data_IF_861994768484
#
_entry.id   IF_861994768484
#
_cell.length_a   1.000
_cell.length_b   1.000
_cell.length_c   1.000
_cell.angle_alpha   90.00
_cell.angle_beta   90.00
_cell.angle_gamma   90.00
#
_symmetry.space_group_name_H-M   'P 1'
#
loop_
_entity.id
_entity.type
_entity.pdbx_description
1 polymer ?
#
# COMPACT_ATOMS: atom_id res chain seq x y z
N UNK A 1 -93.15 35.35 4.67
CA UNK A 1 -91.40 35.40 4.30
C UNK A 1 -90.99 35.41 5.30
N UNK A 2 -90.03 34.43 5.95
CA UNK A 2 -89.43 34.21 7.00
C UNK A 2 -87.91 33.78 6.64
N UNK A 3 -86.95 34.42 6.80
CA UNK A 3 -85.50 33.98 6.74
C UNK A 3 -85.27 32.73 7.74
N UNK A 4 -84.62 31.70 7.42
CA UNK A 4 -84.19 30.61 8.39
C UNK A 4 -82.55 31.10 8.60
N UNK A 5 -82.97 31.18 9.91
CA UNK A 5 -81.59 31.30 10.45
C UNK A 5 -80.14 30.58 9.88
N UNK A 6 -79.50 30.76 9.34
CA UNK A 6 -78.43 30.05 9.32
C UNK A 6 -77.24 28.73 10.30
N UNK A 7 -77.68 29.42 11.69
CA UNK A 7 -76.51 29.10 12.81
C UNK A 7 -76.77 28.01 13.89
N UNK A 8 -78.05 26.96 13.38
CA UNK A 8 -78.18 26.01 14.06
C UNK A 8 -76.74 25.06 13.58
N UNK A 9 -75.83 24.91 14.77
CA UNK A 9 -74.97 23.95 14.99
C UNK A 9 -75.56 22.59 15.40
N UNK A 10 -75.50 21.36 14.32
CA UNK A 10 -76.22 20.23 15.08
C UNK A 10 -74.63 19.70 16.10
N UNK A 11 -75.27 19.61 17.38
CA UNK A 11 -74.39 18.80 18.49
C UNK A 11 -73.63 18.05 17.79
N UNK A 12 -72.21 17.48 17.32
CA UNK A 12 -71.44 16.51 16.84
C UNK A 12 -72.06 15.70 17.98
N UNK A 13 -72.51 14.09 17.97
CA UNK A 13 -72.61 13.26 18.52
C UNK A 13 -71.22 12.78 19.38
N UNK A 14 -71.20 12.56 20.69
CA UNK A 14 -70.39 12.48 21.93
C UNK A 14 -69.79 11.14 21.71
N UNK A 15 -69.79 10.29 20.86
CA UNK A 15 -69.73 8.86 20.54
C UNK A 15 -68.92 8.30 19.25
N UNK A 16 -68.58 9.48 17.90
CA UNK A 16 -67.38 8.88 17.34
C UNK A 16 -65.90 9.38 17.45
N UNK A 17 -65.48 9.26 18.67
CA UNK A 17 -64.21 9.17 19.04
C UNK A 17 -64.00 7.97 18.27
N UNK A 18 -63.73 7.06 17.43
CA UNK A 18 -63.17 5.90 16.72
C UNK A 18 -61.63 6.05 17.50
N UNK A 19 -61.51 4.94 18.41
CA UNK A 19 -60.29 4.26 18.43
C UNK A 19 -59.47 3.51 16.82
N UNK A 20 -59.38 4.50 15.93
CA UNK A 20 -58.75 4.08 14.93
C UNK A 20 -57.01 3.76 15.17
N UNK A 21 -56.31 2.40 15.28
CA UNK A 21 -55.04 2.52 15.66
C UNK A 21 -54.06 3.23 14.38
N UNK A 22 -54.50 4.27 14.12
CA UNK A 22 -53.96 5.21 12.91
C UNK A 22 -53.90 6.43 13.85
N UNK A 23 -52.76 7.06 13.64
CA UNK A 23 -52.52 8.24 13.88
C UNK A 23 -52.71 9.00 12.83
N UNK A 24 -53.28 10.28 13.45
CA UNK A 24 -53.71 11.18 12.06
C UNK A 24 -52.22 11.79 11.44
N UNK A 25 -52.62 11.67 9.91
CA UNK A 25 -51.05 11.87 9.03
C UNK A 25 -50.85 13.75 9.26
N UNK A 26 -49.80 14.08 9.23
CA UNK A 26 -49.57 15.26 9.23
C UNK A 26 -50.20 15.80 7.72
N UNK A 27 -50.81 17.03 7.33
CA UNK A 27 -51.23 17.67 5.70
C UNK A 27 -50.39 18.74 5.98
N UNK A 28 -49.90 18.84 4.99
CA UNK A 28 -48.92 20.23 4.17
C UNK A 28 -49.87 20.36 3.25
N UNK A 29 -49.60 21.80 3.14
CA UNK A 29 -50.45 22.71 2.13
C UNK A 29 -50.07 22.68 0.52
N UNK A 30 -48.42 22.83 0.66
CA UNK A 30 -47.83 22.38 -0.57
C UNK A 30 -46.60 21.55 -0.43
N UNK A 31 -46.49 20.85 -1.69
CA UNK A 31 -44.36 20.14 -2.04
C UNK A 31 -43.66 21.58 -1.66
N UNK A 32 -43.60 22.93 -1.66
CA UNK A 32 -43.05 24.17 -1.02
C UNK A 32 -42.90 24.10 0.13
N UNK A 33 -43.62 23.58 1.39
CA UNK A 33 -43.28 23.53 2.55
C UNK A 33 -42.97 22.22 3.45
N UNK A 34 -43.18 21.21 2.46
CA UNK A 34 -41.81 20.20 2.63
C UNK A 34 -40.50 20.25 2.55
N UNK A 35 -39.97 20.64 1.18
CA UNK A 35 -38.60 21.41 1.00
C UNK A 35 -38.44 22.83 1.52
N UNK A 36 -39.17 23.83 2.16
CA UNK A 36 -38.72 24.43 3.36
C UNK A 36 -38.46 23.31 4.84
N UNK A 37 -38.96 22.35 4.44
CA UNK A 37 -38.56 21.73 6.09
C UNK A 37 -37.60 20.99 6.08
N UNK A 38 -37.18 20.48 5.20
CA UNK A 38 -36.09 19.72 4.63
C UNK A 38 -34.85 20.46 4.67
N UNK A 39 -35.13 22.26 4.08
CA UNK A 39 -33.87 22.53 3.94
C UNK A 39 -33.51 23.77 5.51
N UNK A 40 -34.53 23.85 6.61
CA UNK A 40 -34.53 24.30 7.40
C UNK A 40 -33.84 23.44 8.39
N UNK A 41 -33.97 21.92 7.79
CA UNK A 41 -33.78 21.03 9.47
C UNK A 41 -32.14 20.49 8.96
N UNK A 42 -31.78 20.70 7.65
CA UNK A 42 -30.47 20.11 7.73
C UNK A 42 -29.81 21.79 7.93
N UNK A 43 -30.01 22.74 7.55
CA UNK A 43 -29.16 24.21 8.02
C UNK A 43 -29.19 24.52 9.52
N UNK A 44 -30.65 23.82 10.68
CA UNK A 44 -30.20 23.79 11.52
C UNK A 44 -29.28 22.77 12.19
N UNK A 45 -29.32 21.75 11.55
CA UNK A 45 -28.38 20.63 11.98
C UNK A 45 -27.04 20.69 12.19
N UNK A 46 -26.84 21.58 10.82
CA UNK A 46 -25.45 22.69 10.12
C UNK A 46 -25.01 23.27 11.10
N UNK A 47 -25.60 24.43 11.38
CA UNK A 47 -25.66 25.20 12.62
C UNK A 47 -25.17 25.05 14.51
N UNK A 48 -25.33 23.77 14.27
CA UNK A 48 -25.40 22.87 15.37
C UNK A 48 -24.27 22.11 15.74
N UNK A 49 -23.92 22.13 14.23
CA UNK A 49 -22.79 21.47 14.01
C UNK A 49 -21.80 21.91 14.36
N UNK A 50 -21.76 23.31 14.02
CA UNK A 50 -20.99 24.53 13.74
C UNK A 50 -21.17 25.08 15.50
N UNK A 51 -21.69 24.72 16.37
CA UNK A 51 -21.80 25.56 17.52
C UNK A 51 -21.01 24.57 18.33
N UNK A 52 -20.92 23.24 18.61
CA UNK A 52 -19.94 22.28 19.12
C UNK A 52 -19.28 21.60 18.67
N UNK A 53 -18.71 22.07 17.72
CA UNK A 53 -17.65 21.40 16.53
C UNK A 53 -16.70 22.52 16.17
N UNK A 54 -15.50 22.49 16.82
CA UNK A 54 -14.98 24.02 16.48
C UNK A 54 -14.52 24.20 14.98
N UNK A 55 -14.89 25.47 14.61
CA UNK A 55 -14.35 25.13 12.97
C UNK A 55 -13.01 25.02 12.47
N UNK A 56 -12.79 24.45 11.41
CA UNK A 56 -11.34 23.43 10.75
C UNK A 56 -10.23 25.11 10.90
N UNK A 57 -10.43 26.21 11.44
CA UNK A 57 -9.87 27.00 11.79
C UNK A 57 -9.34 27.34 12.75
N UNK A 58 -9.63 26.71 13.59
CA UNK A 58 -8.90 26.52 15.13
C UNK A 58 -7.96 25.45 15.02
N UNK A 59 -7.50 24.65 13.98
CA UNK A 59 -6.50 23.70 14.64
C UNK A 59 -5.49 24.86 14.33
N UNK A 60 -3.93 23.94 14.75
CA UNK A 60 -2.82 24.39 14.86
C UNK A 60 -2.35 24.32 13.50
N UNK A 61 -1.43 25.85 12.70
CA UNK A 61 -1.22 26.45 11.06
C UNK A 61 -0.52 25.16 10.65
N UNK A 62 -0.41 24.09 11.42
CA UNK A 62 0.17 22.69 10.59
C UNK A 62 -0.71 21.47 9.88
N UNK A 63 -2.11 21.67 10.56
CA UNK A 63 -2.94 20.77 10.15
C UNK A 63 -4.10 21.41 9.04
N UNK A 64 -3.28 21.34 7.73
CA UNK A 64 -3.91 21.97 6.08
C UNK A 64 -5.25 21.82 5.71
N UNK A 65 -6.14 20.91 6.86
CA UNK A 65 -7.49 20.27 6.58
C UNK A 65 -8.26 20.23 7.37
N UNK A 66 -9.89 19.84 7.15
CA UNK A 66 -10.81 19.78 7.61
C UNK A 66 -10.75 18.67 8.73
N UNK A 67 -11.02 18.80 9.64
CA UNK A 67 -11.70 18.25 10.97
C UNK A 67 -12.08 17.35 10.85
N UNK A 68 -11.26 15.44 10.43
CA UNK A 68 -11.80 14.25 10.35
C UNK A 68 -13.10 13.44 11.22
N UNK A 69 -13.37 13.89 12.39
CA UNK A 69 -14.43 13.85 13.14
C UNK A 69 -15.51 14.76 12.84
N UNK A 70 -15.42 16.17 12.72
CA UNK A 70 -16.68 16.65 11.96
C UNK A 70 -16.93 16.31 10.78
N UNK A 71 -15.97 16.03 9.76
CA UNK A 71 -16.55 15.27 8.66
C UNK A 71 -17.41 13.84 8.70
N UNK A 72 -17.41 13.13 9.74
CA UNK A 72 -17.84 11.92 10.34
C UNK A 72 -18.85 11.80 10.62
N UNK A 73 -19.04 13.16 11.37
CA UNK A 73 -20.31 13.65 12.28
C UNK A 73 -21.88 14.30 10.87
N UNK A 74 -20.87 14.93 10.25
CA UNK A 74 -21.52 15.92 8.83
C UNK A 74 -22.38 14.65 8.26
N UNK A 75 -22.11 13.08 7.68
CA UNK A 75 -21.86 12.60 6.93
C UNK A 75 -23.12 11.29 7.99
N UNK A 76 -22.96 11.18 9.08
CA UNK A 76 -23.83 10.01 9.72
C UNK A 76 -25.29 11.28 10.41
N UNK A 77 -24.76 12.82 10.33
CA UNK A 77 -26.04 13.24 10.36
C UNK A 77 -26.88 13.57 8.53
N UNK A 78 -26.45 13.51 8.20
CA UNK A 78 -27.01 13.30 6.84
C UNK A 78 -27.75 12.48 6.31
N UNK A 79 -26.70 10.69 6.81
CA UNK A 79 -27.76 9.87 6.90
C UNK A 79 -29.19 9.54 7.69
N UNK A 80 -28.52 10.34 8.85
CA UNK A 80 -29.82 10.17 9.44
C UNK A 80 -31.40 10.85 9.42
N UNK A 81 -31.24 12.14 8.90
CA UNK A 81 -31.84 12.86 8.16
C UNK A 81 -32.60 12.09 6.85
N UNK A 82 -31.74 11.56 6.26
CA UNK A 82 -32.30 10.51 5.39
C UNK A 82 -33.42 9.55 5.66
N UNK A 83 -33.02 8.86 6.76
CA UNK A 83 -33.66 7.65 7.82
C UNK A 83 -34.78 8.41 8.10
N UNK A 84 -35.04 9.35 8.43
CA UNK A 84 -36.01 10.49 9.46
C UNK A 84 -37.13 10.49 8.61
N UNK A 85 -36.38 10.85 7.03
CA UNK A 85 -37.56 11.70 6.36
C UNK A 85 -38.01 10.46 5.84
N UNK A 86 -37.38 8.99 5.16
CA UNK A 86 -38.01 7.76 4.57
C UNK A 86 -38.91 7.53 5.90
N UNK A 87 -38.72 7.35 7.28
CA UNK A 87 -39.77 7.14 8.14
C UNK A 87 -41.14 7.54 8.26
N UNK A 88 -40.34 9.41 8.17
CA UNK A 88 -41.48 10.08 8.13
C UNK A 88 -42.87 10.19 6.67
N UNK A 89 -42.11 10.03 5.88
CA UNK A 89 -42.96 9.70 4.34
C UNK A 89 -43.98 9.04 4.61
N UNK A 90 -44.61 8.04 5.35
CA UNK A 90 -45.94 7.33 5.96
C UNK A 90 -46.82 8.13 6.27
N UNK A 91 -46.33 9.33 6.93
CA UNK A 91 -46.84 9.85 8.15
C UNK A 91 -47.32 11.20 7.37
N UNK A 92 -46.74 11.83 6.33
CA UNK A 92 -47.20 12.72 5.64
C UNK A 92 -47.69 13.25 3.98
N UNK A 93 -49.05 13.51 4.13
CA UNK A 93 -49.69 14.16 3.01
C UNK A 93 -49.42 15.01 2.99
N UNK A 94 -49.37 15.72 1.51
CA UNK A 94 -49.97 16.56 0.87
C UNK A 94 -50.82 16.95 -0.02
N UNK A 95 -51.99 18.03 0.42
CA UNK A 95 -53.37 18.06 -0.05
C UNK A 95 -53.63 16.26 -0.41
N UNK A 96 -53.91 15.78 0.53
CA UNK A 96 -54.36 14.33 0.38
C UNK A 96 -53.65 13.35 -0.45
N UNK A 97 -52.96 13.60 -0.91
CA UNK A 97 -51.60 12.71 -1.41
C UNK A 97 -50.99 12.01 -0.53
N UNK A 98 -50.41 10.93 -1.07
CA UNK A 98 -49.06 10.49 0.03
C UNK A 98 -47.49 10.94 -0.54
N UNK A 99 -46.63 10.83 0.47
CA UNK A 99 -45.44 11.38 -0.06
C UNK A 99 -45.14 10.56 -1.04
N UNK A 100 -45.16 9.04 -1.50
CA UNK A 100 -44.57 8.20 -2.35
C UNK A 100 -45.61 8.18 -3.74
N UNK A 101 -46.41 8.83 -3.77
CA UNK A 101 -47.48 9.09 -4.92
C UNK A 101 -46.70 10.53 -5.29
N UNK A 102 -46.89 11.35 -4.68
CA UNK A 102 -46.39 12.40 -4.87
C UNK A 102 -44.88 12.87 -5.19
N UNK A 103 -43.95 11.99 -4.39
CA UNK A 103 -42.90 12.17 -5.28
C UNK A 103 -42.66 11.17 -6.99
N UNK A 104 -43.30 10.52 -7.10
CA UNK A 104 -43.77 10.04 -8.64
C UNK A 104 -43.93 11.48 -9.42
N UNK A 105 -45.22 12.34 -8.86
CA UNK A 105 -45.29 13.77 -9.53
C UNK A 105 -44.28 14.44 -9.51
N UNK A 106 -43.58 14.63 -8.92
CA UNK A 106 -42.75 15.43 -8.02
C UNK A 106 -41.48 15.14 -8.86
N UNK A 107 -41.18 13.73 -9.02
CA UNK A 107 -39.44 13.50 -9.89
C UNK A 107 -40.42 13.86 -11.55
N UNK A 108 -41.78 13.94 -11.51
CA UNK A 108 -41.85 14.36 -13.30
C UNK A 108 -42.49 15.78 -13.41
N UNK A 109 -42.60 16.25 -12.31
CA UNK A 109 -42.20 18.01 -12.46
C UNK A 109 -40.89 19.08 -12.24
N UNK A 110 -40.44 17.97 -11.37
CA UNK A 110 -39.04 18.13 -11.41
C UNK A 110 -37.94 17.67 -11.94
N UNK A 111 -38.81 17.11 -13.58
CA UNK A 111 -37.27 17.64 -14.54
C UNK A 111 -37.35 18.62 -15.11
N UNK A 112 -38.19 19.40 -14.62
CA UNK A 112 -37.24 20.93 -14.14
C UNK A 112 -36.84 21.35 -12.74
N UNK A 113 -36.07 20.62 -12.28
CA UNK A 113 -35.27 20.62 -11.12
C UNK A 113 -34.07 20.99 -12.17
N UNK A 114 -33.26 22.27 -11.75
CA UNK A 114 -32.37 23.05 -12.14
C UNK A 114 -31.30 21.89 -12.41
N UNK A 115 -30.85 22.03 -14.09
CA UNK A 115 -30.34 20.75 -14.33
C UNK A 115 -28.68 21.92 -13.89
N UNK A 116 -27.89 21.65 -13.00
CA UNK A 116 -26.28 22.40 -13.27
C UNK A 116 -25.87 22.35 -14.78
N UNK A 117 -26.16 23.52 -14.86
CA UNK A 117 -25.54 23.63 -16.20
C UNK A 117 -24.13 23.35 -16.62
N UNK A 118 -24.07 22.90 -17.43
CA UNK A 118 -22.68 21.58 -17.72
C UNK A 118 -21.43 22.86 -17.33
N UNK A 119 -20.25 22.42 -16.64
CA UNK A 119 -19.38 23.41 -16.13
C UNK A 119 -18.28 23.34 -17.12
N UNK A 120 -18.40 23.83 -18.81
CA UNK A 120 -17.24 23.71 -19.93
C UNK A 120 -15.63 24.06 -18.44
N UNK A 121 -15.63 24.59 -17.98
CA UNK A 121 -14.06 24.81 -17.27
C UNK A 121 -13.89 23.76 -16.63
N UNK A 122 -14.59 23.53 -15.53
CA UNK A 122 -14.78 21.93 -15.06
C UNK A 122 -14.00 20.87 -16.04
N UNK A 123 -14.86 20.91 -17.01
CA UNK A 123 -14.84 19.91 -17.85
C UNK A 123 -13.56 19.87 -18.21
N UNK A 124 -13.05 21.05 -18.88
CA UNK A 124 -11.66 21.45 -19.30
C UNK A 124 -10.46 20.68 -18.24
N UNK A 125 -10.83 21.17 -17.31
CA UNK A 125 -9.70 20.63 -16.35
C UNK A 125 -9.51 19.43 -15.97
N UNK A 126 -10.50 18.42 -15.94
CA UNK A 126 -11.01 17.24 -15.48
C UNK A 126 -10.04 16.45 -17.02
N UNK A 127 -10.76 17.43 -18.10
CA UNK A 127 -9.68 16.69 -19.64
C UNK A 127 -8.28 16.83 -18.87
N UNK A 128 -7.76 17.84 -18.93
CA UNK A 128 -6.51 18.63 -18.88
C UNK A 128 -5.62 17.80 -17.63
N UNK A 129 -6.31 17.22 -16.44
CA UNK A 129 -5.71 16.82 -15.34
C UNK A 129 -5.49 15.11 -15.97
N UNK A 130 -6.56 14.85 -17.26
CA UNK A 130 -6.44 13.49 -17.10
C UNK A 130 -5.46 12.73 -18.00
N UNK A 131 -4.94 14.19 -18.71
CA UNK A 131 -4.03 13.88 -19.72
C UNK A 131 -2.59 14.10 -19.26
N UNK A 132 -2.64 14.75 -17.90
CA UNK A 132 -1.49 15.16 -16.71
C UNK A 132 -0.61 13.39 -16.52
N UNK A 133 -2.07 12.94 -15.58
CA UNK A 133 -1.91 11.59 -15.08
C UNK A 133 -1.51 10.40 -16.29
N UNK A 134 -1.90 10.42 -17.51
CA UNK A 134 -1.78 9.57 -18.37
C UNK A 134 -0.31 9.70 -18.98
N UNK A 135 0.20 11.14 -18.78
CA UNK A 135 1.63 11.60 -19.20
C UNK A 135 2.92 10.85 -18.32
N UNK A 136 2.35 11.63 -16.67
CA UNK A 136 2.98 10.98 -16.09
C UNK A 136 3.19 9.12 -15.47
N UNK A 137 2.10 8.08 -15.85
CA UNK A 137 1.93 7.13 -15.77
C UNK A 137 2.64 6.61 -17.22
N UNK A 138 2.82 7.05 -18.26
CA UNK A 138 3.93 6.78 -18.99
C UNK A 138 4.89 7.37 -18.70
N UNK A 139 5.35 8.46 -18.08
CA UNK A 139 6.93 8.37 -17.86
C UNK A 139 7.19 7.78 -16.64
N UNK A 140 6.87 7.16 -16.06
CA UNK A 140 7.15 6.71 -14.77
C UNK A 140 7.33 5.16 -15.30
N UNK A 141 6.51 4.95 -16.21
CA UNK A 141 6.88 3.07 -17.18
C UNK A 141 8.06 3.24 -17.70
N UNK A 142 8.09 4.20 -18.58
CA UNK A 142 9.57 4.21 -19.37
C UNK A 142 10.76 4.34 -18.13
N UNK A 143 10.50 5.04 -16.94
CA UNK A 143 11.59 4.84 -15.99
C UNK A 143 11.82 3.94 -15.22
N UNK A 144 10.72 2.95 -14.99
CA UNK A 144 10.70 1.88 -14.27
C UNK A 144 11.49 0.78 -15.54
N UNK A 145 11.51 0.91 -16.74
CA UNK A 145 12.10 0.32 -17.68
C UNK A 145 13.70 0.61 -18.01
N UNK A 146 13.90 1.47 -17.85
CA UNK A 146 14.95 2.00 -18.47
C UNK A 146 15.84 2.47 -17.32
N UNK A 147 15.58 2.88 -15.87
CA UNK A 147 16.47 3.74 -14.92
C UNK A 147 17.29 2.46 -14.34
N UNK A 148 16.69 1.16 -14.11
CA UNK A 148 17.42 -0.07 -13.46
C UNK A 148 18.75 -0.13 -14.51
N UNK A 149 18.30 -0.36 -15.51
CA UNK A 149 19.45 -0.49 -16.44
C UNK A 149 20.05 0.68 -16.53
N UNK A 150 19.85 1.53 -16.94
CA UNK A 150 21.19 2.96 -16.79
C UNK A 150 21.84 3.18 -15.94
N UNK A 151 21.58 2.82 -15.02
CA UNK A 151 22.35 2.93 -13.22
C UNK A 151 23.15 2.00 -13.12
N UNK A 152 22.65 0.80 -13.66
CA UNK A 152 23.73 -0.56 -13.59
C UNK A 152 24.89 -0.27 -14.41
N UNK A 153 24.62 0.10 -15.71
CA UNK A 153 25.59 0.35 -16.53
C UNK A 153 26.45 1.23 -16.21
N UNK A 154 26.15 2.70 -15.47
CA UNK A 154 26.89 3.79 -14.96
C UNK A 154 27.69 3.27 -13.74
N UNK A 155 26.81 2.47 -12.98
CA UNK A 155 27.91 1.57 -11.99
C UNK A 155 28.79 0.83 -11.80
N UNK A 156 28.85 -0.47 -13.37
CA UNK A 156 29.72 -1.19 -14.03
C UNK A 156 30.56 -0.20 -14.30
N UNK A 157 30.60 0.66 -15.26
CA UNK A 157 31.48 1.65 -15.54
C UNK A 157 32.27 1.84 -14.66
N UNK A 158 31.79 2.99 -14.05
CA UNK A 158 32.44 3.29 -12.57
C UNK A 158 33.23 2.40 -11.99
N UNK A 159 32.68 1.09 -11.69
CA UNK A 159 33.34 0.34 -10.99
C UNK A 159 34.34 -0.04 -11.45
N UNK A 160 34.79 -0.77 -12.80
CA UNK A 160 35.41 -0.77 -13.73
C UNK A 160 36.80 -0.23 -13.97
N UNK A 161 36.40 1.04 -13.65
CA UNK A 161 37.39 2.01 -13.66
C UNK A 161 38.32 2.34 -12.17
N UNK A 162 37.72 2.17 -11.14
CA UNK A 162 37.82 2.39 -9.59
C UNK A 162 39.03 0.73 -9.67
N UNK A 163 38.46 -0.71 -10.16
CA UNK A 163 38.82 -1.70 -10.18
C UNK A 163 40.26 -1.52 -10.85
N UNK A 164 40.35 -1.10 -12.04
CA UNK A 164 41.49 -0.78 -12.88
C UNK A 164 42.32 0.19 -11.92
N UNK A 165 41.93 1.60 -11.65
CA UNK A 165 43.00 1.94 -10.85
C UNK A 165 43.71 1.42 -9.23
N UNK A 166 42.90 0.37 -8.71
CA UNK A 166 43.41 0.02 -7.75
C UNK A 166 44.38 -1.26 -8.19
N UNK A 167 44.16 -1.78 -8.92
CA UNK A 167 44.94 -2.67 -10.09
C UNK A 167 46.49 -2.34 -10.19
N UNK A 168 46.33 -0.74 -10.91
CA UNK A 168 47.43 0.02 -10.80
C UNK A 168 48.07 0.55 -9.58
N UNK A 169 47.52 0.97 -8.84
CA UNK A 169 48.32 1.11 -7.18
C UNK A 169 48.76 -0.24 -6.72
N UNK A 170 48.06 -0.93 -6.57
CA UNK A 170 48.14 -2.51 -5.99
C UNK A 170 49.88 -3.13 -6.75
N UNK A 171 50.16 -3.06 -7.97
CA UNK A 171 51.08 -3.05 -9.15
C UNK A 171 52.15 -1.95 -9.00
N UNK A 172 52.15 -0.27 -8.62
CA UNK A 172 52.96 -0.08 -8.12
C UNK A 172 53.58 -0.07 -7.05
N UNK A 173 53.02 -0.30 -6.00
CA UNK A 173 53.25 -0.27 -4.74
C UNK A 173 53.79 -1.94 -5.09
N UNK A 174 53.57 -2.65 -5.37
CA UNK A 174 54.72 -4.21 -5.78
C UNK A 174 55.79 -4.06 -6.47
N UNK A 175 55.61 -3.37 -7.07
CA UNK A 175 57.01 -2.67 -7.88
C UNK A 175 57.76 -2.41 -6.94
N UNK A 176 57.37 -1.22 -6.35
CA UNK A 176 58.14 -0.57 -5.36
C UNK A 176 59.03 -1.97 -4.22
N UNK A 177 57.90 -2.25 -3.93
CA UNK A 177 58.97 -3.56 -2.63
C UNK A 177 59.28 -4.25 -3.33
N UNK A 178 59.08 -4.71 -4.49
CA UNK A 178 60.13 -5.76 -5.19
C UNK A 178 61.45 -4.81 -5.31
N UNK A 179 61.93 -3.89 -5.73
CA UNK A 179 62.86 -3.25 -5.93
C UNK A 179 63.82 -2.86 -4.38
N UNK A 180 62.67 -2.41 -3.48
CA UNK A 180 63.21 -2.39 -1.78
C UNK A 180 63.91 -3.54 -1.58
N UNK A 181 63.20 -4.94 -2.21
CA UNK A 181 63.23 -6.15 -1.26
C UNK A 181 64.75 -6.46 -2.32
N UNK A 182 65.00 -6.14 -3.44
CA UNK A 182 66.31 -6.38 -3.84
C UNK A 182 67.63 -6.25 -3.75
N UNK A 183 67.26 -4.47 -2.87
CA UNK A 183 67.93 -4.15 -2.14
C UNK A 183 68.44 -4.22 -0.64
N UNK A 184 67.79 -5.32 -0.26
CA UNK A 184 67.17 -5.95 1.36
C UNK A 184 68.55 -7.16 1.28
N UNK A 185 69.64 -7.45 1.44
CA UNK A 185 70.29 -8.36 1.81
C UNK A 185 69.36 -8.97 3.29
N UNK A 186 68.59 -10.61 3.60
CA UNK A 186 68.69 -10.76 4.54
C UNK A 186 69.65 -11.52 5.07
N UNK A 187 70.33 -10.87 5.72
CA UNK A 187 71.28 -11.75 6.85
C UNK A 187 70.26 -13.24 7.56
N UNK A 188 70.27 -13.94 6.84
CA UNK A 188 69.75 -15.53 7.32
C UNK A 188 71.29 -16.02 8.28
N UNK A 189 71.10 -15.67 9.54
CA UNK A 189 71.56 -15.61 10.55
C UNK A 189 71.98 -17.52 10.30
N UNK A 190 73.33 -17.88 11.17
CA UNK A 190 73.56 -19.55 11.17
C UNK A 190 72.17 -20.13 11.41
N UNK A 191 71.70 -21.21 10.62
CA UNK A 191 70.65 -22.13 11.06
C UNK A 191 71.22 -23.21 12.10
N UNK A 192 70.90 -22.91 13.33
CA UNK A 192 71.31 -23.62 14.56
C UNK A 192 71.38 -25.22 14.37
N UNK A 193 70.13 -25.60 13.62
CA UNK A 193 69.92 -26.73 13.43
C UNK A 193 70.45 -27.21 11.65
N UNK A 194 70.96 -27.11 11.20
CA UNK A 194 70.53 -27.42 9.82
C UNK A 194 71.26 -28.91 9.60
N UNK A 195 72.45 -29.11 10.32
CA UNK A 195 73.07 -30.92 10.49
C UNK A 195 72.21 -31.38 10.67
N UNK A 196 71.12 -31.05 12.18
CA UNK A 196 70.41 -31.89 12.25
C UNK A 196 69.24 -32.41 11.35
N UNK A 197 68.66 -31.28 10.45
CA UNK A 197 67.32 -31.52 9.66
C UNK A 197 68.17 -32.37 8.55
N UNK A 198 69.50 -31.99 8.40
CA UNK A 198 70.33 -32.49 6.98
C UNK A 198 70.09 -33.61 7.20
N UNK A 199 70.54 -34.67 8.55
CA UNK A 199 70.82 -35.79 9.07
C UNK A 199 69.58 -36.38 9.14
N UNK A 200 68.22 -35.43 9.58
CA UNK A 200 67.24 -36.75 10.06
C UNK A 200 66.24 -37.16 8.33
N UNK A 201 66.79 -35.60 7.15
CA UNK A 201 66.14 -35.96 5.84
C UNK A 201 67.42 -37.09 4.99
N UNK A 202 68.61 -37.26 5.28
CA UNK A 202 68.86 -38.20 5.11
C UNK A 202 68.53 -39.63 5.34
N UNK A 203 68.31 -39.95 6.57
CA UNK A 203 67.99 -40.70 7.33
C UNK A 203 66.18 -41.20 7.36
N UNK A 204 65.64 -39.92 7.07
CA UNK A 204 64.19 -40.14 6.56
C UNK A 204 63.89 -40.98 5.06
N UNK A 205 65.04 -40.05 3.81
CA UNK A 205 64.88 -40.87 2.53
C UNK A 205 65.68 -42.36 2.45
N UNK A 206 66.57 -42.50 3.31
CA UNK A 206 67.04 -43.47 3.67
C UNK A 206 66.08 -44.73 3.40
N UNK A 207 65.44 -44.33 5.17
CA UNK A 207 64.59 -45.58 5.60
C UNK A 207 62.95 -45.58 4.88
N UNK A 208 62.28 -45.20 3.59
CA UNK A 208 61.66 -44.97 2.76
C UNK A 208 62.09 -45.33 1.83
N UNK A 209 63.49 -45.46 1.27
CA UNK A 209 64.15 -46.09 0.50
C UNK A 209 64.00 -47.93 0.63
N UNK A 210 64.23 -48.41 1.75
CA UNK A 210 64.13 -49.48 2.78
C UNK A 210 62.76 -49.83 2.61
N UNK A 211 62.00 -48.88 2.99
CA UNK A 211 60.74 -49.37 3.15
C UNK A 211 60.31 -49.87 1.94
N UNK A 212 60.77 -49.04 0.65
CA UNK A 212 60.13 -49.09 -0.50
C UNK A 212 60.62 -50.76 -1.44
N UNK A 213 61.69 -51.16 -0.97
CA UNK A 213 62.33 -52.41 -0.70
C UNK A 213 61.44 -53.69 -0.34
N UNK A 214 61.66 -52.96 0.73
CA UNK A 214 60.59 -54.28 1.80
C UNK A 214 59.02 -54.30 1.23
N UNK A 215 58.47 -53.77 0.98
CA UNK A 215 57.02 -53.49 0.48
C UNK A 215 56.82 -54.52 -0.96
N UNK A 216 57.96 -53.86 -1.86
CA UNK A 216 58.67 -55.30 -2.65
C UNK A 216 58.49 -56.73 -2.89
N UNK A 217 59.39 -56.77 -1.73
CA UNK A 217 59.40 -58.01 -1.39
C UNK A 217 57.93 -58.60 -0.55
N UNK A 218 57.22 -58.10 0.44
CA UNK A 218 56.45 -58.69 0.55
C UNK A 218 55.37 -58.59 -0.41
N UNK A 219 55.14 -57.68 -1.45
CA UNK A 219 54.40 -58.29 -2.65
C UNK A 219 54.38 -59.10 -3.46
N UNK A 220 55.92 -59.42 -3.76
CA UNK A 220 56.16 -60.76 -4.07
C UNK A 220 56.17 -61.85 -3.39
N UNK A 221 56.13 -61.95 -1.72
CA UNK A 221 55.58 -62.89 -1.43
C UNK A 221 54.20 -63.13 -0.83
N UNK A 222 53.16 -62.19 -1.01
CA UNK A 222 51.82 -61.89 -1.82
C UNK A 222 51.60 -62.82 -2.93
N UNK A 223 51.82 -62.24 -3.85
CA UNK A 223 51.82 -63.25 -5.46
C UNK A 223 52.30 -64.42 -5.46
N UNK A 224 53.97 -64.83 -4.53
CA UNK A 224 53.64 -66.38 -4.36
C UNK A 224 52.07 -66.74 -3.75
N UNK A 225 52.58 -66.50 -2.67
CA UNK A 225 51.23 -66.71 -1.64
C UNK A 225 50.03 -66.79 -2.23
N UNK A 226 49.60 -66.51 -3.56
CA UNK A 226 48.55 -66.20 -4.06
C UNK A 226 48.12 -67.24 -5.18
N UNK A 227 49.76 -67.16 -5.47
CA UNK A 227 50.11 -68.47 -6.97
C UNK A 227 49.61 -70.20 -6.50
N UNK A 228 50.14 -70.06 -4.98
CA UNK A 228 49.97 -71.17 -4.11
C UNK A 228 48.45 -71.80 -3.64
N UNK A 229 48.15 -70.56 -3.51
CA UNK A 229 46.58 -70.40 -2.79
C UNK A 229 46.01 -70.81 -4.09
N UNK A 230 45.78 -70.27 -5.18
CA UNK A 230 45.26 -70.51 -6.59
C UNK A 230 45.60 -72.03 -6.80
N UNK A 231 46.65 -72.98 -6.94
CA UNK A 231 47.11 -74.04 -7.06
C UNK A 231 46.72 -74.88 -6.02
N UNK A 232 46.34 -74.85 -4.71
CA UNK A 232 45.44 -75.43 -3.39
C UNK A 232 44.35 -75.57 -3.64
N UNK A 233 43.49 -74.73 -4.23
CA UNK A 233 41.97 -74.33 -4.73
C UNK A 233 41.95 -75.01 -6.09
N UNK A 234 42.90 -75.08 -6.77
CA UNK A 234 42.67 -75.39 -8.30
C UNK A 234 43.21 -77.07 -8.71
N UNK A 235 42.26 -77.38 -7.27
CA UNK A 235 41.97 -79.06 -7.51
C UNK A 235 40.96 -79.43 -7.03
#
# INVERSE_FOLDING_TARGET
MVIPNIFTSAPLSPHDRATSTHHRQIDLQSPADLAYLQTKLSATARSKIDTHLPPTNALPENATGEDPLRKRVEVLVDEYLGRVWDGAGGNVRINGMSLGECEGVLRGGEQGGEIEAFDNKLAARVQALSAQIESHTLALANLRRNAPGETAEKYRVNFEQAREEDERRVAELGAKALEDARGRQLELGEVERLEEVKGTWERGSEELGELRGRLGETMEKMERARVVGEYVEGR
#
